data_IF_196816603274
#
_entry.id   IF_196816603274
#
_cell.length_a   1.000
_cell.length_b   1.000
_cell.length_c   1.000
_cell.angle_alpha   90.00
_cell.angle_beta   90.00
_cell.angle_gamma   90.00
#
_symmetry.space_group_name_H-M   'P 1'
#
loop_
_entity.id
_entity.type
_entity.pdbx_description
1 polymer ?
#
# COMPACT_ATOMS: atom_id res chain seq x y z
N UNK A 1 11.46 -8.22 -8.02
CA UNK A 1 10.94 -8.96 -9.31
C UNK A 1 10.24 -10.56 -9.07
N UNK A 2 9.02 -10.41 -8.25
CA UNK A 2 8.15 -11.64 -8.25
C UNK A 2 7.35 -12.56 -8.85
N UNK A 3 8.83 -13.56 -9.71
CA UNK A 3 8.20 -14.38 -10.48
C UNK A 3 7.10 -15.12 -10.89
N UNK A 4 6.28 -14.95 -10.00
CA UNK A 4 5.11 -15.99 -10.63
C UNK A 4 3.59 -15.06 -9.13
N UNK A 5 3.04 -14.86 -9.41
CA UNK A 5 1.58 -14.02 -8.98
C UNK A 5 1.29 -15.10 -7.83
N UNK A 6 1.28 -16.08 -8.31
CA UNK A 6 0.06 -17.44 -8.06
C UNK A 6 1.43 -17.78 -6.84
N UNK A 7 2.49 -17.88 -6.84
CA UNK A 7 3.45 -18.71 -5.33
C UNK A 7 3.39 -17.42 -4.17
N UNK A 8 3.30 -16.16 -5.38
CA UNK A 8 3.20 -15.00 -4.04
C UNK A 8 1.78 -14.91 -2.87
N UNK A 9 0.84 -15.12 -3.54
CA UNK A 9 -0.65 -15.53 -3.38
C UNK A 9 -0.59 -16.18 -2.38
N UNK A 10 -0.02 -17.85 -2.53
CA UNK A 10 -0.20 -18.71 -1.91
C UNK A 10 0.82 -18.75 -0.80
N UNK A 11 2.32 -18.57 -0.74
CA UNK A 11 3.22 -17.91 -0.05
C UNK A 11 2.56 -16.70 1.14
N UNK A 12 1.55 -15.98 0.54
CA UNK A 12 1.39 -14.84 1.88
C UNK A 12 -0.29 -15.56 2.44
N UNK A 13 -1.44 -16.36 1.75
CA UNK A 13 -1.67 -17.05 2.19
C UNK A 13 -1.72 -17.91 3.41
N UNK A 14 -0.38 -18.52 3.06
CA UNK A 14 0.15 -19.86 4.32
C UNK A 14 0.46 -19.06 5.45
N UNK A 15 1.64 -17.62 5.12
CA UNK A 15 1.88 -16.95 6.17
C UNK A 15 0.27 -16.37 6.73
N UNK A 16 -0.70 -15.96 6.49
CA UNK A 16 -2.10 -15.58 7.00
C UNK A 16 -2.64 -16.23 7.76
N UNK A 17 -2.68 -18.05 7.68
CA UNK A 17 -3.26 -19.18 8.18
C UNK A 17 -2.53 -19.57 9.54
N UNK A 18 -1.12 -19.07 9.20
CA UNK A 18 -0.09 -19.36 10.74
C UNK A 18 -0.29 -17.78 11.38
N UNK A 19 -0.51 -16.81 10.98
CA UNK A 19 -0.24 -15.92 12.11
C UNK A 19 -1.61 -15.23 11.98
N UNK A 20 -2.66 -15.41 12.60
CA UNK A 20 -3.99 -14.65 12.69
C UNK A 20 -4.17 -13.37 12.67
N UNK A 21 -4.32 -12.70 11.09
CA UNK A 21 -4.08 -11.17 10.93
C UNK A 21 -5.05 -11.25 9.10
N UNK A 22 -6.26 -11.00 9.76
CA UNK A 22 -7.40 -10.14 8.64
C UNK A 22 -6.56 -9.75 7.83
N UNK A 23 -5.69 -9.94 6.62
CA UNK A 23 -5.14 -8.88 5.78
C UNK A 23 -6.26 -8.97 4.78
N UNK A 24 -6.00 -6.90 4.90
CA UNK A 24 -7.41 -6.38 4.13
C UNK A 24 -7.25 -6.46 2.45
N UNK A 25 -5.85 -6.42 2.42
CA UNK A 25 -5.36 -6.29 1.29
C UNK A 25 -3.87 -6.42 0.81
N UNK A 26 -3.45 -6.88 -0.29
CA UNK A 26 -2.21 -7.41 -0.95
C UNK A 26 -1.61 -6.65 -2.25
N UNK A 27 -0.41 -6.47 -1.55
CA UNK A 27 0.36 -5.57 -2.77
C UNK A 27 1.68 -6.18 -3.19
N UNK A 28 2.35 -5.42 -3.77
CA UNK A 28 3.60 -5.76 -4.28
C UNK A 28 4.68 -4.78 -3.78
N UNK A 29 4.56 -3.39 -3.86
CA UNK A 29 5.76 -2.68 -2.92
C UNK A 29 5.39 -2.32 -1.79
N UNK A 30 4.90 -2.53 -0.97
CA UNK A 30 4.39 -1.99 0.70
C UNK A 30 4.95 -2.49 1.64
N UNK A 31 5.88 -3.95 1.36
CA UNK A 31 6.91 -4.76 2.25
C UNK A 31 8.47 -3.83 1.80
N UNK A 32 8.46 -3.49 0.61
CA UNK A 32 9.94 -3.18 0.19
C UNK A 32 10.02 -1.54 0.57
N UNK A 33 8.82 -0.85 0.58
CA UNK A 33 9.08 0.48 1.11
C UNK A 33 9.24 0.30 2.48
N UNK A 34 7.94 -0.47 3.13
CA UNK A 34 8.92 -0.25 4.69
C UNK A 34 9.68 -1.00 5.15
N UNK A 35 10.41 -1.30 4.83
CA UNK A 35 11.70 -2.46 4.61
C UNK A 35 12.73 -0.74 4.30
N UNK A 36 12.19 -0.58 3.70
CA UNK A 36 13.80 0.58 3.03
C UNK A 36 13.52 1.85 4.53
N UNK A 37 11.91 2.39 4.57
CA UNK A 37 12.11 3.64 6.09
C UNK A 37 12.77 3.04 7.22
N UNK A 38 12.85 1.48 7.41
CA UNK A 38 13.36 0.67 8.66
C UNK A 38 14.56 0.60 8.24
N UNK A 39 15.36 0.44 7.03
CA UNK A 39 16.69 0.77 7.02
C UNK A 39 17.14 2.25 6.99
N UNK A 40 16.48 3.37 6.67
CA UNK A 40 17.33 4.59 6.37
C UNK A 40 16.80 4.93 7.94
N UNK A 41 16.37 4.89 8.92
CA UNK A 41 15.83 5.49 10.56
C UNK A 41 17.34 4.73 10.86
N UNK A 42 18.32 3.70 10.81
CA UNK A 42 19.63 3.46 11.42
C UNK A 42 20.27 4.44 11.06
N UNK A 43 20.16 4.97 10.28
CA UNK A 43 21.48 6.30 9.62
C UNK A 43 20.99 7.54 10.78
N UNK A 44 21.69 8.10 10.85
CA UNK A 44 21.73 9.56 11.36
C UNK A 44 21.02 10.68 10.50
N UNK A 45 20.84 10.62 9.14
CA UNK A 45 20.05 11.51 8.41
C UNK A 45 18.87 10.87 7.98
N UNK A 46 18.72 9.93 8.28
CA UNK A 46 17.14 9.00 8.18
C UNK A 46 16.26 9.00 9.41
N UNK A 47 17.11 8.95 10.83
CA UNK A 47 16.29 8.50 11.55
C UNK A 47 14.95 9.34 12.15
N UNK A 48 14.65 10.08 11.90
CA UNK A 48 13.35 10.80 11.91
C UNK A 48 12.32 10.53 10.55
N UNK A 49 12.41 9.26 9.77
CA UNK A 49 11.79 9.55 8.52
C UNK A 49 10.91 8.70 9.01
N UNK A 50 9.48 9.18 8.72
CA UNK A 50 8.14 8.20 8.85
C UNK A 50 7.79 7.64 7.33
N UNK A 51 6.97 6.77 7.32
CA UNK A 51 6.62 5.98 6.04
C UNK A 51 4.97 5.78 6.07
N UNK A 52 3.91 6.12 5.53
CA UNK A 52 2.57 5.90 5.12
C UNK A 52 2.70 5.58 3.86
N UNK A 53 1.76 4.59 3.63
CA UNK A 53 1.13 4.24 2.40
C UNK A 53 -0.13 3.95 2.18
N UNK A 54 -0.64 4.77 1.00
CA UNK A 54 -1.84 4.58 0.73
C UNK A 54 -2.29 3.86 -0.71
N UNK A 55 -3.12 2.76 -0.79
CA UNK A 55 -3.87 2.13 -1.57
C UNK A 55 -4.83 2.26 -2.03
N UNK A 56 -5.39 2.01 -3.60
CA UNK A 56 -6.54 1.87 -3.84
C UNK A 56 -6.92 0.42 -4.19
N UNK A 57 -7.78 -0.17 -4.02
CA UNK A 57 -8.46 -1.23 -4.16
C UNK A 57 -8.83 -1.51 -5.54
N UNK A 58 -7.95 -2.09 -6.22
CA UNK A 58 -8.18 -2.38 -7.78
C UNK A 58 -8.77 -3.56 -8.03
N UNK A 59 -8.95 -4.75 -7.46
CA UNK A 59 -8.97 -5.88 -7.86
C UNK A 59 -9.61 -6.35 -6.43
N UNK A 60 -10.35 -8.00 -6.51
CA UNK A 60 -10.67 -8.90 -5.19
C UNK A 60 -9.54 -9.96 -5.61
N UNK A 61 -8.41 -10.06 -5.15
CA UNK A 61 -7.83 -11.08 -4.93
C UNK A 61 -8.56 -12.73 -5.43
N UNK A 62 -8.58 -13.50 -6.36
CA UNK A 62 -9.12 -14.59 -6.69
C UNK A 62 -10.47 -14.41 -7.51
N UNK A 63 -10.62 -13.26 -7.97
CA UNK A 63 -11.89 -12.73 -8.97
C UNK A 63 -11.22 -11.88 -9.84
N UNK A 64 -9.99 -11.87 -10.16
CA UNK A 64 -9.33 -10.82 -11.42
C UNK A 64 -10.25 -11.08 -12.90
N UNK A 65 -10.53 -11.94 -13.41
CA UNK A 65 -11.37 -12.25 -14.74
C UNK A 65 -12.73 -11.24 -14.20
N UNK A 66 -13.20 -11.70 -13.02
CA UNK A 66 -14.51 -10.80 -13.26
C UNK A 66 -14.58 -9.13 -12.91
N UNK A 67 -12.98 -8.39 -12.15
CA UNK A 67 -12.97 -7.36 -12.16
C UNK A 67 -12.66 -6.57 -13.57
N UNK A 68 -11.55 -7.50 -14.24
CA UNK A 68 -11.38 -7.15 -15.57
C UNK A 68 -12.08 -6.99 -16.65
N UNK A 69 -13.69 -7.78 -16.23
CA UNK A 69 -14.75 -7.65 -17.48
C UNK A 69 -15.80 -6.63 -17.12
N UNK A 70 -15.16 -5.41 -16.25
CA UNK A 70 -15.60 -4.64 -15.47
C UNK A 70 -16.14 -3.19 -16.55
N UNK A 71 -16.56 -2.76 -17.58
CA UNK A 71 -17.06 -1.71 -18.48
C UNK A 71 -16.02 -0.39 -18.24
N UNK A 72 -16.28 -0.08 -16.76
CA UNK A 72 -16.08 1.32 -16.17
C UNK A 72 -14.00 1.21 -15.80
N UNK A 73 -13.37 2.00 -16.09
CA UNK A 73 -11.59 2.05 -15.71
C UNK A 73 -11.38 2.19 -14.18
N UNK A 74 -12.29 0.48 -13.65
CA UNK A 74 -11.78 0.82 -12.22
C UNK A 74 -11.00 0.74 -11.79
N UNK A 75 -9.70 0.65 -12.27
CA UNK A 75 -8.27 0.98 -11.85
C UNK A 75 -7.51 1.86 -11.77
N UNK A 76 -8.27 2.76 -13.06
CA UNK A 76 -8.16 4.48 -13.39
C UNK A 76 -9.03 5.07 -11.55
N UNK A 77 -10.07 4.82 -11.75
CA UNK A 77 -10.48 5.00 -10.32
C UNK A 77 -9.83 4.66 -9.15
N UNK A 78 -9.30 3.53 -8.88
CA UNK A 78 -9.01 3.41 -7.51
C UNK A 78 -7.57 3.91 -7.11
N UNK A 79 -6.78 4.08 -8.90
CA UNK A 79 -5.78 5.01 -8.21
C UNK A 79 -5.73 6.21 -8.16
N UNK A 80 -6.74 7.20 -8.91
CA UNK A 80 -7.50 8.59 -8.88
C UNK A 80 -7.55 8.64 -7.23
N UNK A 81 -8.60 7.65 -6.85
CA UNK A 81 -8.99 8.22 -5.43
C UNK A 81 -7.55 7.55 -4.39
N UNK A 82 -7.09 6.97 -4.44
CA UNK A 82 -5.44 7.08 -3.76
C UNK A 82 -4.53 8.01 -3.32
N UNK A 83 -5.15 8.69 -4.68
CA UNK A 83 -4.18 10.01 -4.95
C UNK A 83 -4.97 11.30 -4.42
N UNK A 84 -5.58 11.07 -4.30
CA UNK A 84 -6.46 12.30 -3.94
C UNK A 84 -6.15 12.00 -2.08
N UNK A 85 -7.01 11.27 -2.16
CA UNK A 85 -6.71 10.88 0.12
C UNK A 85 -5.09 11.42 0.10
N UNK A 86 -4.13 10.49 -0.57
CA UNK A 86 -2.89 10.72 -0.28
C UNK A 86 -2.67 12.64 -0.40
N UNK A 87 -3.06 13.65 -1.61
CA UNK A 87 -3.20 14.78 -1.39
C UNK A 87 -3.61 15.56 -0.32
N UNK A 88 -5.11 14.84 0.44
CA UNK A 88 -5.31 15.85 1.43
C UNK A 88 -4.71 15.28 3.03
N UNK A 89 -4.31 13.68 2.81
CA UNK A 89 -2.95 13.51 3.89
C UNK A 89 -1.94 14.22 4.09
N UNK A 90 -1.34 14.68 3.34
CA UNK A 90 0.02 15.75 3.07
C UNK A 90 -0.69 17.27 3.45
N UNK A 91 -2.10 17.94 2.90
CA UNK A 91 -2.80 18.80 2.85
C UNK A 91 -2.70 18.81 5.00
N UNK A 92 -2.88 18.15 5.66
CA UNK A 92 -3.67 17.82 6.98
C UNK A 92 -1.92 17.87 8.10
N UNK A 93 -1.23 16.69 7.13
CA UNK A 93 0.15 17.18 8.03
C UNK A 93 0.98 18.35 7.94
N UNK A 94 0.92 19.23 6.53
CA UNK A 94 1.29 20.54 6.55
C UNK A 94 0.68 21.67 7.13
N UNK A 95 -0.15 21.32 7.53
CA UNK A 95 -1.22 22.32 8.55
C UNK A 95 -0.64 22.09 9.95
N UNK A 96 -0.88 20.62 10.62
CA UNK A 96 -0.42 20.57 11.45
C UNK A 96 0.99 20.67 11.72
N UNK A 97 2.36 20.91 10.91
CA UNK A 97 3.35 21.23 10.76
C UNK A 97 3.70 22.54 11.10
N UNK A 98 2.20 23.74 10.65
CA UNK A 98 2.82 25.21 10.81
C UNK A 98 2.61 25.38 12.74
N UNK A 99 4.02 26.09 12.79
CA UNK A 99 3.94 27.10 14.15
C UNK A 99 2.32 27.86 14.30
N UNK A 100 1.51 27.43 15.59
CA UNK A 100 0.57 28.21 15.83
C UNK A 100 1.20 29.60 16.39
N UNK A 101 0.71 30.68 15.59
CA UNK A 101 1.15 32.25 15.84
C UNK A 101 0.41 32.94 16.78
#
# INVERSE_FOLDING_TARGET
MVIDSVSYRDFIADLMDIVMRKVHAIDMESFGFFKSIDAVQRTPVGAASQGLMIRGISDYAGRKDETEARPDDWRGIAVKNAAIVAAQVILELAKLSKPSI
#
